data_IF_966526767286
#
_entry.id   IF_966526767286
#
_cell.length_a   1.000
_cell.length_b   1.000
_cell.length_c   1.000
_cell.angle_alpha   90.00
_cell.angle_beta   90.00
_cell.angle_gamma   90.00
#
_symmetry.space_group_name_H-M   'P 1'
#
loop_
_entity.id
_entity.type
_entity.pdbx_description
1 polymer ?
#
# COMPACT_ATOMS: atom_id res chain seq x y z
N UNK A 1 -21.06 -40.05 64.40
CA UNK A 1 -20.06 -40.00 65.81
C UNK A 1 -18.91 -40.29 65.60
N UNK A 2 -17.80 -39.73 65.77
CA UNK A 2 -16.27 -39.84 65.70
C UNK A 2 -15.53 -40.75 64.91
N UNK A 3 -14.70 -40.78 64.01
CA UNK A 3 -13.65 -40.81 64.61
C UNK A 3 -12.50 -39.59 63.28
N UNK A 4 -11.44 -39.09 63.80
CA UNK A 4 -10.25 -38.44 62.96
C UNK A 4 -9.41 -38.57 62.73
N UNK A 5 -8.47 -39.34 62.25
CA UNK A 5 -6.62 -39.85 62.04
C UNK A 5 -6.52 -38.64 60.90
N UNK A 6 -6.10 -38.00 61.78
CA UNK A 6 -5.05 -36.75 60.78
C UNK A 6 -3.28 -37.30 61.44
N UNK A 7 -2.76 -37.69 60.31
CA UNK A 7 -1.04 -37.80 60.34
C UNK A 7 -0.82 -37.03 59.26
N UNK A 8 0.44 -36.43 59.93
CA UNK A 8 1.14 -35.49 59.15
C UNK A 8 2.83 -36.08 59.53
N UNK A 9 3.56 -36.38 58.44
CA UNK A 9 4.84 -36.64 58.41
C UNK A 9 5.40 -35.67 56.82
N UNK A 10 5.67 -34.33 57.09
CA UNK A 10 7.07 -34.32 57.04
C UNK A 10 8.05 -35.07 56.56
N UNK A 11 8.77 -34.54 55.14
CA UNK A 11 9.87 -34.09 55.11
C UNK A 11 11.51 -34.91 55.33
N UNK A 12 11.95 -34.97 53.85
CA UNK A 12 13.35 -35.39 53.43
C UNK A 12 13.47 -35.54 52.38
N UNK A 13 14.33 -34.95 51.51
CA UNK A 13 15.81 -34.54 51.16
C UNK A 13 15.76 -35.60 50.49
N UNK A 14 16.10 -35.14 48.94
CA UNK A 14 16.93 -34.62 48.60
C UNK A 14 16.86 -33.99 47.62
N UNK A 15 17.45 -32.55 46.74
CA UNK A 15 18.64 -31.89 46.40
C UNK A 15 19.48 -32.77 45.60
N UNK A 16 19.15 -32.55 44.21
CA UNK A 16 20.59 -32.72 43.44
C UNK A 16 19.64 -31.41 42.37
N UNK A 17 21.26 -30.11 42.08
CA UNK A 17 21.54 -30.12 41.25
C UNK A 17 21.25 -29.96 39.47
N UNK A 18 21.80 -29.20 38.47
CA UNK A 18 21.69 -28.15 38.55
C UNK A 18 21.73 -27.17 37.54
N UNK A 19 21.45 -25.78 37.09
CA UNK A 19 22.11 -24.91 35.96
C UNK A 19 21.11 -25.06 34.78
N UNK A 20 20.46 -24.16 34.14
CA UNK A 20 20.01 -23.67 32.99
C UNK A 20 19.97 -22.42 33.12
N UNK A 21 20.70 -21.81 33.22
CA UNK A 21 21.02 -20.45 33.25
C UNK A 21 20.65 -19.77 31.49
N UNK A 22 19.92 -19.47 30.59
CA UNK A 22 19.91 -18.67 29.62
C UNK A 22 18.81 -17.82 29.71
N UNK A 23 19.34 -16.33 30.26
CA UNK A 23 18.70 -14.95 30.08
C UNK A 23 17.60 -14.83 29.10
N UNK A 24 16.32 -14.53 30.09
CA UNK A 24 15.66 -13.60 29.23
C UNK A 24 15.99 -12.29 29.17
N UNK A 25 16.62 -12.33 28.26
CA UNK A 25 17.01 -10.92 28.01
C UNK A 25 15.93 -10.10 27.79
N UNK A 26 16.24 -8.54 28.60
CA UNK A 26 15.16 -7.70 28.52
C UNK A 26 15.06 -7.21 26.94
N UNK A 27 13.85 -7.61 26.07
CA UNK A 27 13.78 -7.39 24.99
C UNK A 27 13.28 -5.22 25.00
N UNK A 28 14.38 -4.38 24.85
CA UNK A 28 14.28 -2.75 24.69
C UNK A 28 12.93 -3.02 23.86
N UNK A 29 12.12 -1.62 24.06
CA UNK A 29 11.38 -1.09 22.83
C UNK A 29 12.46 -0.17 22.42
N UNK A 30 12.30 -1.18 20.81
CA UNK A 30 13.07 -0.52 19.61
C UNK A 30 11.27 -0.25 19.16
N UNK A 31 11.93 1.05 18.83
CA UNK A 31 11.04 1.91 17.58
C UNK A 31 10.12 1.15 16.68
N UNK A 32 9.07 0.99 16.61
CA UNK A 32 7.97 0.68 15.51
C UNK A 32 8.30 1.50 14.54
N UNK A 33 9.42 1.85 14.04
CA UNK A 33 9.77 2.81 12.50
C UNK A 33 9.60 1.50 11.75
N UNK A 34 8.90 1.88 10.84
CA UNK A 34 8.61 1.28 9.20
C UNK A 34 9.01 -0.28 9.43
N UNK A 35 7.63 -1.04 8.86
CA UNK A 35 8.22 -2.17 7.97
C UNK A 35 7.78 -2.15 6.64
N UNK A 36 9.02 -2.30 6.34
CA UNK A 36 8.33 -1.85 4.66
C UNK A 36 7.53 -3.26 4.01
N UNK A 37 6.10 -3.05 3.80
CA UNK A 37 4.87 -3.73 3.29
C UNK A 37 5.97 -4.18 1.92
N UNK A 38 6.58 -5.79 2.08
CA UNK A 38 7.48 -6.43 1.07
C UNK A 38 6.22 -7.26 0.44
N UNK A 39 6.32 -6.78 -0.77
CA UNK A 39 5.85 -7.54 -1.70
C UNK A 39 5.42 -8.98 -1.57
N UNK A 40 4.16 -9.56 -0.75
CA UNK A 40 3.89 -10.83 -0.27
C UNK A 40 2.49 -10.68 0.40
N UNK A 41 1.58 -10.18 -0.09
CA UNK A 41 0.03 -9.88 -0.03
C UNK A 41 -0.36 -10.61 -1.24
N UNK A 42 0.41 -10.96 -2.36
CA UNK A 42 -0.33 -11.72 -3.53
C UNK A 42 -1.30 -12.71 -3.37
N UNK A 43 -2.39 -12.26 -3.25
CA UNK A 43 -3.64 -12.51 -3.42
C UNK A 43 -4.61 -11.99 -3.75
N UNK A 44 -4.64 -11.21 -5.04
CA UNK A 44 -6.12 -10.39 -5.42
C UNK A 44 -6.35 -9.05 -4.84
N UNK A 45 -5.72 -8.70 -4.02
CA UNK A 45 -5.86 -7.26 -3.38
C UNK A 45 -4.49 -6.53 -3.94
N UNK A 46 -4.89 -4.99 -4.04
CA UNK A 46 -4.25 -3.83 -4.32
C UNK A 46 -4.14 -2.99 -3.41
N UNK A 47 -3.22 -1.99 -2.98
CA UNK A 47 -3.50 -0.66 -2.66
C UNK A 47 -3.46 0.24 -3.07
N UNK A 48 -4.72 0.82 -2.94
CA UNK A 48 -5.43 2.00 -3.72
C UNK A 48 -4.68 3.53 -2.83
N UNK A 49 -4.45 4.02 -3.33
CA UNK A 49 -3.96 6.04 -3.23
C UNK A 49 -5.14 6.76 -3.48
N UNK A 50 -5.57 7.75 -3.07
CA UNK A 50 -5.61 9.32 -2.66
C UNK A 50 -5.22 10.25 -2.80
N UNK A 51 -5.25 11.69 -3.47
CA UNK A 51 -4.64 12.71 -2.98
C UNK A 51 -5.61 13.48 -2.01
N UNK A 52 -4.76 14.06 -1.13
CA UNK A 52 -5.59 15.13 0.10
C UNK A 52 -4.99 16.77 -0.50
N UNK A 53 -5.23 17.55 0.56
CA UNK A 53 -4.88 18.50 0.38
C UNK A 53 -3.74 19.42 0.25
N UNK A 54 -2.20 18.42 0.75
CA UNK A 54 -0.63 18.28 1.11
C UNK A 54 -0.19 16.98 0.62
N UNK A 55 -0.95 15.58 0.72
CA UNK A 55 -0.49 14.58 0.77
C UNK A 55 -1.22 13.55 -0.03
N UNK A 56 -0.08 12.76 -0.46
CA UNK A 56 -0.98 10.87 -1.09
C UNK A 56 -1.00 10.23 -0.07
N UNK A 57 -2.26 9.96 0.34
CA UNK A 57 -2.51 8.58 1.56
C UNK A 57 -2.74 7.42 0.90
N UNK A 58 -2.64 6.38 1.68
CA UNK A 58 -3.30 5.19 1.13
C UNK A 58 -5.05 5.04 1.78
N UNK A 59 -5.63 4.43 1.25
CA UNK A 59 -6.87 4.17 1.32
C UNK A 59 -6.89 2.77 2.90
N UNK A 60 -7.74 3.44 3.65
CA UNK A 60 -7.98 2.82 5.02
C UNK A 60 -8.02 1.13 4.68
N UNK A 61 -8.81 0.83 3.60
CA UNK A 61 -8.93 -0.72 3.26
C UNK A 61 -8.04 -1.08 1.76
N UNK A 62 -7.27 -2.33 1.58
CA UNK A 62 -7.14 -2.36 0.20
C UNK A 62 -8.05 -2.98 0.00
N UNK A 63 -8.33 -2.88 -1.54
CA UNK A 63 -9.01 -2.93 -2.58
C UNK A 63 -8.79 -4.23 -3.31
N UNK A 64 -10.05 -5.03 -2.96
CA UNK A 64 -9.86 -6.64 -3.63
C UNK A 64 -10.44 -6.90 -5.01
N UNK A 65 -9.18 -6.89 -5.53
CA UNK A 65 -9.51 -7.06 -7.26
C UNK A 65 -10.36 -8.57 -7.45
N UNK A 66 -11.76 -8.52 -8.42
CA UNK A 66 -12.76 -9.19 -8.95
C UNK A 66 -12.58 -10.58 -9.63
N UNK A 67 -10.81 -10.81 -9.70
CA UNK A 67 -10.64 -11.99 -10.87
C UNK A 67 -10.13 -11.12 -11.94
N UNK A 68 -9.31 -10.65 -11.98
CA UNK A 68 -9.26 -10.28 -13.78
C UNK A 68 -8.51 -11.11 -14.23
N UNK A 69 -8.89 -11.25 -15.67
CA UNK A 69 -8.75 -12.26 -16.69
C UNK A 69 -7.66 -11.81 -16.85
N UNK A 70 -6.88 -10.87 -17.17
CA UNK A 70 -5.59 -10.33 -17.42
C UNK A 70 -5.17 -9.06 -17.21
N UNK A 71 -3.91 -8.67 -17.20
CA UNK A 71 -3.34 -7.38 -16.30
C UNK A 71 -4.14 -6.25 -16.91
N UNK A 72 -4.89 -6.09 -18.02
CA UNK A 72 -5.36 -5.19 -18.65
C UNK A 72 -6.98 -4.68 -17.87
N UNK A 73 -7.30 -6.01 -17.92
CA UNK A 73 -8.46 -6.22 -16.88
C UNK A 73 -8.13 -5.86 -15.30
N UNK A 74 -7.13 -5.99 -14.95
CA UNK A 74 -7.02 -5.40 -13.61
C UNK A 74 -6.45 -3.86 -13.44
N UNK A 75 -5.92 -3.66 -14.59
CA UNK A 75 -5.61 -1.88 -14.71
C UNK A 75 -7.44 -0.85 -14.50
N UNK A 76 -7.96 -1.70 -15.46
CA UNK A 76 -9.44 -0.91 -15.28
C UNK A 76 -10.13 -0.89 -14.14
N UNK A 77 -10.09 -2.39 -13.90
CA UNK A 77 -10.54 -2.47 -11.91
C UNK A 77 -10.05 -1.59 -11.02
N UNK A 78 -8.88 -1.03 -11.16
CA UNK A 78 -8.13 -0.35 -10.49
C UNK A 78 -8.34 1.11 -10.64
N UNK A 79 -8.47 2.10 -12.18
CA UNK A 79 -8.80 2.90 -12.53
C UNK A 79 -10.82 3.39 -12.34
N UNK A 80 -10.70 2.09 -12.04
CA UNK A 80 -12.42 2.40 -12.07
C UNK A 80 -12.69 2.77 -10.10
N UNK A 81 -11.77 1.79 -9.42
CA UNK A 81 -11.96 1.47 -8.10
C UNK A 81 -11.45 3.14 -7.31
N UNK A 82 -10.68 3.56 -8.18
CA UNK A 82 -9.47 4.48 -7.20
C UNK A 82 -10.40 6.27 -7.04
N UNK A 83 -10.55 7.09 -6.18
CA UNK A 83 -10.94 8.01 -5.93
C UNK A 83 -10.00 9.32 -6.16
N UNK A 84 -10.62 10.00 -7.91
CA UNK A 84 -9.95 11.19 -8.48
C UNK A 84 -10.41 12.17 -8.07
N UNK A 85 -9.95 13.54 -7.56
CA UNK A 85 -10.57 14.28 -7.73
C UNK A 85 -11.55 14.92 -9.13
N UNK A 86 -12.69 15.51 -8.17
CA UNK A 86 -13.51 16.24 -9.94
C UNK A 86 -13.09 16.74 -11.06
N UNK A 87 -12.08 17.25 -10.62
CA UNK A 87 -11.27 18.36 -12.13
C UNK A 87 -10.13 17.43 -12.76
N UNK A 88 -10.49 15.66 -12.45
CA UNK A 88 -9.44 15.07 -13.28
C UNK A 88 -10.23 14.09 -13.70
N UNK A 89 -10.33 13.90 -15.11
CA UNK A 89 -11.21 12.70 -16.10
C UNK A 89 -9.62 11.71 -16.80
N UNK A 90 -9.68 10.47 -16.47
CA UNK A 90 -9.06 9.93 -17.31
C UNK A 90 -10.13 9.52 -18.61
N UNK A 91 -9.64 9.78 -19.52
CA UNK A 91 -10.43 9.65 -20.90
C UNK A 91 -10.35 8.42 -21.32
N UNK A 92 -9.36 7.74 -21.40
CA UNK A 92 -8.39 6.35 -22.03
C UNK A 92 -7.10 5.95 -21.71
N UNK A 93 -7.02 5.01 -21.80
CA UNK A 93 -5.71 4.22 -21.20
C UNK A 93 -5.37 3.22 -22.08
N UNK A 94 -3.65 3.22 -22.50
CA UNK A 94 -3.12 1.86 -23.07
C UNK A 94 -2.47 1.05 -22.05
N UNK A 95 -2.39 -0.70 -22.66
CA UNK A 95 -1.43 -1.25 -22.00
C UNK A 95 -0.18 -1.47 -23.04
N UNK A 96 1.11 -1.42 -23.38
CA UNK A 96 1.81 -1.49 -23.78
C UNK A 96 2.83 -2.74 -23.80
N UNK A 97 3.45 -3.23 -24.68
CA UNK A 97 3.96 -4.71 -24.67
C UNK A 97 5.04 -5.14 -23.65
N UNK A 98 5.73 -4.18 -23.29
CA UNK A 98 7.09 -3.98 -22.03
C UNK A 98 6.15 -3.10 -20.70
N UNK A 99 5.20 -3.63 -20.07
CA UNK A 99 4.14 -3.53 -19.51
C UNK A 99 4.27 -2.23 -18.69
N UNK A 100 4.20 -1.05 -19.89
CA UNK A 100 3.90 0.36 -19.45
C UNK A 100 2.43 0.61 -19.93
N UNK A 101 2.01 1.75 -18.99
CA UNK A 101 0.74 2.60 -18.72
C UNK A 101 1.03 3.86 -19.86
N UNK A 102 -0.10 3.48 -20.49
CA UNK A 102 -0.23 5.45 -21.04
C UNK A 102 -1.46 5.61 -20.21
N UNK A 103 -1.69 6.45 -19.50
CA UNK A 103 -2.97 6.99 -18.90
C UNK A 103 -3.03 8.75 -20.25
N UNK A 104 -4.34 8.85 -20.74
CA UNK A 104 -4.74 10.01 -21.03
C UNK A 104 -5.62 10.80 -20.14
N UNK A 105 -4.83 11.62 -19.80
CA UNK A 105 -5.84 12.61 -18.90
C UNK A 105 -6.49 13.98 -19.51
N UNK A 106 -7.74 14.45 -19.00
CA UNK A 106 -8.16 15.78 -18.97
C UNK A 106 -7.93 16.11 -17.98
N UNK A 107 -7.39 17.50 -17.68
CA UNK A 107 -7.53 18.34 -16.36
C UNK A 107 -8.35 19.24 -16.40
N UNK A 108 -9.36 19.92 -15.41
CA UNK A 108 -10.10 21.13 -15.24
C UNK A 108 -9.40 22.23 -15.41
N UNK A 109 -10.06 23.50 -16.45
CA UNK A 109 -9.07 24.34 -16.65
C UNK A 109 -8.63 25.51 -15.17
N UNK A 110 -9.27 24.96 -14.02
CA UNK A 110 -9.35 25.68 -12.99
C UNK A 110 -8.43 24.69 -11.67
N UNK A 111 -7.89 23.60 -12.27
CA UNK A 111 -6.84 22.68 -11.57
C UNK A 111 -5.57 23.31 -10.96
N UNK A 112 -5.20 23.26 -9.66
CA UNK A 112 -3.99 23.79 -8.97
C UNK A 112 -2.88 22.66 -9.69
N UNK A 113 -1.71 23.34 -10.05
CA UNK A 113 -0.59 22.13 -10.50
C UNK A 113 -0.28 21.48 -8.88
N UNK A 114 0.01 21.93 -7.89
CA UNK A 114 -0.20 21.10 -7.04
C UNK A 114 -1.08 19.72 -6.79
N UNK A 115 -2.45 20.38 -6.92
CA UNK A 115 -3.92 19.72 -6.73
C UNK A 115 -3.12 18.54 -8.37
N UNK A 116 -3.17 18.94 -9.33
CA UNK A 116 -2.32 18.16 -10.26
C UNK A 116 -1.33 17.42 -9.60
N UNK A 117 -0.53 17.22 -9.29
CA UNK A 117 0.64 16.76 -9.24
C UNK A 117 0.51 15.44 -8.04
N UNK A 118 -0.05 15.99 -7.08
CA UNK A 118 -0.56 15.33 -6.12
C UNK A 118 -1.72 13.84 -6.52
N UNK A 119 -2.17 14.05 -7.44
CA UNK A 119 -4.00 12.90 -8.28
C UNK A 119 -2.85 12.06 -8.93
N UNK A 120 -1.87 12.47 -9.76
CA UNK A 120 -1.15 12.11 -10.46
C UNK A 120 -0.31 11.31 -9.81
N UNK A 121 0.53 11.47 -8.63
CA UNK A 121 1.41 11.09 -7.89
C UNK A 121 0.32 9.51 -7.14
N UNK A 122 -1.15 9.63 -6.86
CA UNK A 122 -1.43 8.92 -6.27
C UNK A 122 -2.31 7.64 -7.46
N UNK A 123 -2.38 8.25 -8.72
CA UNK A 123 -2.76 7.43 -9.72
C UNK A 123 -1.42 6.22 -9.85
N UNK A 124 0.12 6.93 -10.09
CA UNK A 124 0.99 6.23 -10.43
C UNK A 124 1.28 5.22 -9.03
N UNK A 125 1.06 5.73 -7.59
CA UNK A 125 1.09 4.39 -6.82
C UNK A 125 0.39 3.40 -6.47
N UNK A 126 -0.94 3.70 -7.18
CA UNK A 126 -2.05 2.97 -6.90
C UNK A 126 -1.89 2.00 -8.18
N UNK A 127 -1.49 2.27 -9.60
CA UNK A 127 -1.14 1.36 -10.52
C UNK A 127 0.40 0.57 -10.39
N UNK A 128 1.19 1.49 -10.15
CA UNK A 128 2.81 0.15 -9.64
C UNK A 128 2.13 -0.75 -8.78
N UNK A 129 1.28 -1.35 -7.95
CA UNK A 129 0.74 -2.49 -7.41
C UNK A 129 0.37 -3.16 -8.54
N UNK A 130 0.26 -2.92 -10.03
CA UNK A 130 -0.13 -4.24 -10.87
C UNK A 130 0.69 -4.82 -11.17
N UNK A 131 2.71 -4.92 -10.83
CA UNK A 131 3.34 -5.46 -11.53
C UNK A 131 3.46 -4.24 -13.03
N UNK A 132 3.23 -3.19 -13.23
CA UNK A 132 3.68 -2.31 -14.18
C UNK A 132 4.95 -1.85 -13.94
N UNK A 133 5.74 -1.38 -14.88
CA UNK A 133 7.17 -1.04 -15.57
C UNK A 133 7.16 0.26 -15.23
N UNK A 134 5.80 0.81 -15.88
CA UNK A 134 6.19 2.32 -16.09
C UNK A 134 4.83 2.91 -16.35
N UNK A 135 4.49 4.35 -15.75
CA UNK A 135 3.59 5.27 -16.15
C UNK A 135 3.71 6.14 -16.58
N UNK A 136 2.77 6.36 -17.84
CA UNK A 136 3.16 7.83 -18.61
C UNK A 136 1.73 8.54 -17.64
N UNK A 137 1.97 9.46 -17.99
CA UNK A 137 0.49 10.58 -18.01
C UNK A 137 0.57 11.49 -18.81
N UNK A 138 -0.52 10.98 -19.92
CA UNK A 138 -0.51 12.37 -21.20
C UNK A 138 -1.56 13.30 -21.14
N UNK A 139 -1.38 13.97 -21.03
CA UNK A 139 -2.34 15.30 -20.82
C UNK A 139 -3.08 16.25 -21.93
N UNK A 140 -4.68 15.65 -22.00
CA UNK A 140 -5.21 16.04 -23.25
C UNK A 140 -5.77 17.90 -23.20
N UNK A 141 -5.54 18.55 -24.11
CA UNK A 141 -6.47 19.75 -24.47
C UNK A 141 -8.49 19.06 -24.94
N UNK A 142 -9.07 19.91 -24.76
CA UNK A 142 -10.34 19.94 -24.83
C UNK A 142 -10.92 19.72 -26.17
N UNK A 143 -10.02 19.24 -27.18
CA UNK A 143 -10.10 18.76 -28.52
C UNK A 143 -9.39 17.29 -28.33
N UNK A 144 -8.95 16.51 -27.23
CA UNK A 144 -7.97 15.32 -27.48
C UNK A 144 -6.76 15.47 -27.99
N UNK A 145 -6.21 16.50 -28.43
CA UNK A 145 -4.83 16.85 -28.34
C UNK A 145 -4.15 16.88 -27.41
N UNK A 146 -2.70 16.27 -27.39
CA UNK A 146 -1.95 15.81 -26.21
C UNK A 146 -0.99 17.05 -26.06
N UNK A 147 -1.15 17.25 -25.28
CA UNK A 147 -0.53 19.14 -24.62
C UNK A 147 1.17 18.43 -24.11
N UNK A 148 1.13 17.79 -23.10
CA UNK A 148 1.99 17.53 -22.43
C UNK A 148 2.35 15.59 -22.21
N UNK A 149 3.50 15.39 -22.28
CA UNK A 149 3.43 13.87 -21.80
C UNK A 149 5.18 13.86 -20.69
N UNK A 150 4.52 13.39 -19.60
CA UNK A 150 5.49 13.06 -18.92
C UNK A 150 5.50 11.57 -17.76
N UNK A 151 6.66 11.05 -17.81
CA UNK A 151 7.32 9.58 -17.78
C UNK A 151 7.12 9.52 -16.19
N UNK A 152 6.48 9.24 -15.34
CA UNK A 152 6.46 8.71 -13.79
C UNK A 152 6.69 7.35 -13.41
N UNK A 153 7.31 7.54 -12.33
CA UNK A 153 8.04 6.01 -11.48
C UNK A 153 7.69 6.56 -10.47
N UNK A 154 7.34 5.69 -9.26
CA UNK A 154 7.33 6.10 -7.80
C UNK A 154 8.28 6.89 -7.34
N UNK A 155 9.53 6.16 -7.67
CA UNK A 155 10.79 7.35 -7.62
C UNK A 155 10.87 8.73 -8.49
N UNK A 156 9.84 9.18 -8.86
CA UNK A 156 9.72 10.89 -9.02
C UNK A 156 9.15 11.16 -8.77
N UNK A 157 8.45 10.60 -7.46
CA UNK A 157 7.59 11.43 -6.47
C UNK A 157 8.67 11.32 -5.09
N UNK A 158 8.43 12.74 -4.32
CA UNK A 158 9.53 12.86 -3.06
C UNK A 158 8.53 12.88 -2.45
N UNK A 159 8.06 12.35 -1.22
CA UNK A 159 7.11 12.32 0.20
C UNK A 159 8.10 12.50 0.82
N UNK A 160 7.51 14.12 1.76
CA UNK A 160 8.95 14.69 3.08
C UNK A 160 7.80 12.98 4.14
N UNK A 161 8.75 12.27 4.44
CA UNK A 161 8.70 12.06 5.52
C UNK A 161 8.29 12.90 6.94
N UNK A 162 7.49 11.80 7.64
CA UNK A 162 6.48 12.86 8.86
C UNK A 162 7.64 12.50 9.74
#
# INVERSE_FOLDING_TARGET
MKNKHINRILVFMSLALAAGFSSCGIRKEDDQSSLPDNISQKAGTVQLYHATESSVEPDAERYQLKQPDNLSAALEEVIEAMTLDPMINIERYSVEEDREVNLYIKYDKNITAETKLLNDAALVKSIENLDFTTVYIISLDENDKELEKATYTDSSFYYYDK
#
